data_IF_733890902611
#
_entry.id   IF_733890902611
#
_cell.length_a   1.000
_cell.length_b   1.000
_cell.length_c   1.000
_cell.angle_alpha   90.00
_cell.angle_beta   90.00
_cell.angle_gamma   90.00
#
_symmetry.space_group_name_H-M   'P 1'
#
loop_
_entity.id
_entity.type
_entity.pdbx_description
1 polymer ?
#
# COMPACT_ATOMS: atom_id res chain seq x y z
N UNK A 1 1.55 -10.37 -6.32
CA UNK A 1 0.78 -8.78 -6.51
C UNK A 1 -0.46 -9.35 -7.61
N UNK A 2 -0.13 -10.31 -8.07
CA UNK A 2 -1.35 -10.39 -9.55
C UNK A 2 -2.32 -11.47 -9.39
N UNK A 3 -2.47 -12.37 -8.12
CA UNK A 3 -3.44 -13.41 -8.05
C UNK A 3 -4.37 -12.92 -7.17
N UNK A 4 -4.50 -12.02 -6.72
CA UNK A 4 -5.74 -11.75 -6.37
C UNK A 4 -7.05 -10.78 -6.48
N UNK A 5 -7.42 -10.65 -7.55
CA UNK A 5 -8.32 -9.66 -8.27
C UNK A 5 -8.64 -10.06 -9.93
N UNK A 6 -7.97 -11.01 -10.07
CA UNK A 6 -8.41 -11.84 -11.81
C UNK A 6 -7.98 -10.53 -12.95
N UNK A 7 -7.52 -9.69 -12.80
CA UNK A 7 -6.75 -8.43 -13.43
C UNK A 7 -5.05 -8.93 -13.94
N UNK A 8 -4.30 -9.06 -14.98
CA UNK A 8 -3.35 -9.30 -15.25
C UNK A 8 -2.42 -8.00 -15.38
N UNK A 9 -1.03 -7.56 -14.60
CA UNK A 9 -0.64 -6.41 -15.24
C UNK A 9 -0.42 -6.79 -16.73
N UNK A 10 -0.20 -5.53 -17.96
CA UNK A 10 -0.05 -5.90 -18.80
C UNK A 10 1.75 -5.26 -19.25
N UNK A 11 1.66 -4.02 -18.64
CA UNK A 11 2.80 -2.91 -18.82
C UNK A 11 3.06 -2.05 -17.05
N UNK A 12 4.04 -2.45 -17.08
CA UNK A 12 4.67 -1.95 -16.00
C UNK A 12 5.97 -0.81 -16.39
N UNK A 13 6.13 0.69 -15.98
CA UNK A 13 7.05 1.66 -16.50
C UNK A 13 8.25 1.82 -14.88
N UNK A 14 9.51 1.81 -14.93
CA UNK A 14 10.30 2.06 -13.84
C UNK A 14 10.97 3.02 -14.51
N UNK A 15 11.85 3.94 -13.62
CA UNK A 15 12.98 4.42 -13.78
C UNK A 15 14.03 3.32 -14.24
N UNK A 16 15.29 3.15 -14.26
CA UNK A 16 17.03 2.62 -14.51
C UNK A 16 17.33 2.15 -12.98
N UNK A 17 16.48 2.38 -12.11
CA UNK A 17 16.79 1.62 -10.60
C UNK A 17 17.32 0.49 -10.67
N UNK A 18 18.74 0.36 -10.18
CA UNK A 18 18.96 -1.18 -9.90
C UNK A 18 18.78 -2.39 -9.72
N UNK A 19 17.16 -2.09 -8.73
CA UNK A 19 16.13 -2.98 -8.20
C UNK A 19 15.38 -3.24 -9.62
N UNK A 20 15.09 -2.95 -10.38
CA UNK A 20 14.59 -3.10 -11.64
C UNK A 20 15.08 -3.77 -12.99
N UNK A 21 16.79 -3.78 -12.75
CA UNK A 21 17.63 -4.29 -13.69
C UNK A 21 17.99 -6.00 -13.44
N UNK A 22 18.11 -6.01 -12.29
CA UNK A 22 18.51 -7.56 -11.60
C UNK A 22 17.54 -8.85 -12.53
N UNK A 23 18.40 -9.61 -12.35
CA UNK A 23 17.74 -11.01 -12.94
C UNK A 23 16.61 -11.80 -12.34
N UNK A 24 16.57 -11.28 -10.85
CA UNK A 24 15.23 -11.26 -10.08
C UNK A 24 13.32 -11.17 -10.63
N UNK A 25 14.01 -9.70 -10.95
CA UNK A 25 12.82 -8.98 -11.36
C UNK A 25 12.87 -9.30 -12.63
N UNK A 26 13.22 -9.50 -13.92
CA UNK A 26 13.58 -10.12 -14.79
C UNK A 26 12.61 -11.19 -14.79
N UNK A 27 12.73 -12.14 -13.89
CA UNK A 27 12.73 -13.47 -13.48
C UNK A 27 10.28 -13.17 -13.23
N UNK A 28 10.34 -12.58 -12.36
CA UNK A 28 9.28 -12.04 -11.96
C UNK A 28 8.16 -11.69 -12.91
N UNK A 29 8.79 -10.32 -14.09
CA UNK A 29 8.24 -9.94 -15.07
C UNK A 29 7.50 -11.35 -16.09
N UNK A 30 8.50 -12.44 -15.75
CA UNK A 30 8.05 -13.83 -17.35
C UNK A 30 7.11 -14.13 -16.46
N UNK A 31 7.23 -14.52 -15.19
CA UNK A 31 6.18 -15.40 -14.37
C UNK A 31 4.90 -14.81 -14.44
N UNK A 32 5.09 -13.41 -14.16
CA UNK A 32 3.93 -12.76 -14.23
C UNK A 32 3.55 -12.42 -15.76
N UNK A 33 3.66 -12.46 -16.52
CA UNK A 33 3.73 -12.32 -18.13
C UNK A 33 3.57 -10.30 -18.32
N UNK A 34 3.99 -9.69 -17.66
CA UNK A 34 3.54 -8.49 -17.42
C UNK A 34 4.96 -8.07 -18.56
N UNK A 35 4.87 -6.78 -19.60
CA UNK A 35 5.81 -6.31 -20.42
C UNK A 35 6.35 -4.97 -19.19
N UNK A 36 7.78 -5.18 -18.68
CA UNK A 36 8.72 -4.22 -18.25
C UNK A 36 9.23 -3.18 -19.45
N UNK A 37 8.79 -1.90 -19.03
CA UNK A 37 9.67 -0.63 -19.88
C UNK A 37 10.15 0.04 -19.13
N UNK A 38 11.75 0.51 -19.74
CA UNK A 38 12.50 1.78 -18.75
C UNK A 38 12.20 2.88 -18.97
N UNK A 39 11.92 4.27 -18.32
CA UNK A 39 11.94 5.54 -18.60
C UNK A 39 13.54 6.25 -19.44
N UNK A 40 13.43 6.31 -20.34
CA UNK A 40 14.76 7.17 -20.93
C UNK A 40 15.17 7.59 -20.08
N UNK A 41 16.92 7.70 -20.24
CA UNK A 41 17.70 8.18 -19.21
C UNK A 41 17.34 9.60 -19.23
N UNK A 42 17.54 10.45 -17.87
CA UNK A 42 17.29 11.62 -18.19
C UNK A 42 15.83 12.35 -18.53
N UNK A 43 14.46 11.29 -18.47
CA UNK A 43 13.35 11.98 -18.78
C UNK A 43 12.64 11.83 -17.37
N UNK A 44 12.43 12.03 -16.23
CA UNK A 44 12.07 12.42 -15.00
C UNK A 44 10.36 12.57 -15.22
N UNK A 45 9.96 13.03 -16.54
CA UNK A 45 8.20 13.43 -16.56
C UNK A 45 7.79 12.02 -16.71
N UNK A 46 8.58 11.29 -17.29
CA UNK A 46 7.68 9.85 -17.44
C UNK A 46 7.41 9.07 -16.11
N UNK A 47 8.23 9.18 -15.40
CA UNK A 47 7.80 8.71 -13.65
C UNK A 47 7.29 9.71 -12.71
N UNK A 48 7.26 10.93 -13.29
CA UNK A 48 6.47 11.40 -12.47
C UNK A 48 5.41 11.69 -11.68
N UNK A 49 4.49 10.63 -12.15
CA UNK A 49 2.91 10.46 -11.66
C UNK A 49 3.41 9.49 -10.54
N UNK A 50 4.59 8.19 -10.74
CA UNK A 50 4.71 7.36 -9.36
C UNK A 50 5.43 8.38 -8.23
N UNK A 51 6.07 8.95 -8.42
CA UNK A 51 6.99 9.93 -7.77
C UNK A 51 5.95 11.27 -6.48
N UNK A 52 5.00 11.62 -7.87
CA UNK A 52 4.29 12.41 -7.15
C UNK A 52 2.98 11.44 -5.67
N UNK A 53 2.84 10.37 -6.46
CA UNK A 53 2.03 9.79 -5.72
C UNK A 53 2.52 9.08 -4.31
N UNK A 54 4.04 8.52 -4.96
CA UNK A 54 4.71 8.02 -3.74
C UNK A 54 5.29 9.03 -2.67
N UNK A 55 5.60 10.56 -2.47
CA UNK A 55 4.98 11.61 -2.06
C UNK A 55 4.11 12.16 -1.25
N UNK A 56 2.88 12.06 -1.91
CA UNK A 56 1.59 11.77 -1.19
C UNK A 56 1.23 11.09 -0.19
N UNK A 57 1.95 10.33 -0.37
CA UNK A 57 1.47 8.99 0.69
C UNK A 57 2.70 9.34 1.64
N UNK A 58 3.50 9.58 1.36
CA UNK A 58 4.92 9.96 2.65
C UNK A 58 4.66 11.19 3.32
N UNK A 59 4.07 12.22 2.66
CA UNK A 59 3.41 13.25 3.39
C UNK A 59 2.35 12.94 4.41
N UNK A 60 1.07 12.39 3.45
CA UNK A 60 -0.01 12.19 4.69
C UNK A 60 0.92 10.82 5.99
N UNK A 61 1.27 10.47 5.52
CA UNK A 61 1.72 9.56 6.85
C UNK A 61 2.53 10.32 8.01
N UNK A 62 3.16 11.30 7.25
CA UNK A 62 4.03 11.71 8.55
C UNK A 62 2.80 12.54 9.29
N UNK A 63 1.76 12.97 8.52
CA UNK A 63 0.65 13.90 9.06
C UNK A 63 -0.24 12.75 9.96
N UNK A 64 -0.32 11.29 9.49
CA UNK A 64 -0.41 10.36 10.23
C UNK A 64 -0.15 10.11 11.79
N UNK A 65 1.21 9.83 11.79
CA UNK A 65 2.21 9.66 12.94
C UNK A 65 1.96 10.74 13.52
N UNK A 66 2.19 11.92 12.99
CA UNK A 66 2.46 13.53 13.92
C UNK A 66 0.75 13.48 14.80
N UNK A 67 0.10 13.02 14.16
CA UNK A 67 -1.45 13.49 14.94
C UNK A 67 -1.42 12.71 15.72
N UNK A 68 -0.92 11.11 15.52
CA UNK A 68 -1.65 10.12 16.78
C UNK A 68 -0.67 9.95 17.74
N UNK A 69 0.00 10.96 18.00
CA UNK A 69 1.06 10.48 19.19
C UNK A 69 2.08 9.49 19.50
N UNK A 70 1.73 8.56 18.35
CA UNK A 70 2.41 7.23 18.47
C UNK A 70 4.07 7.24 17.73
N UNK A 71 5.13 6.58 18.75
CA UNK A 71 6.06 6.35 18.09
C UNK A 71 6.74 6.21 16.81
N UNK A 72 7.61 6.54 16.33
CA UNK A 72 7.99 6.60 15.01
C UNK A 72 8.48 5.27 14.33
N UNK A 73 8.53 4.24 15.62
CA UNK A 73 8.47 3.00 15.14
C UNK A 73 7.39 2.36 13.90
N UNK A 74 5.97 2.42 14.46
CA UNK A 74 4.89 2.89 13.49
C UNK A 74 4.35 3.12 11.96
N UNK A 75 5.80 3.88 11.80
CA UNK A 75 5.78 3.82 10.40
C UNK A 75 5.18 2.92 9.38
N UNK A 76 5.68 2.22 9.77
CA UNK A 76 5.13 0.85 8.55
C UNK A 76 3.63 1.25 8.46
N UNK A 77 3.03 0.67 9.77
CA UNK A 77 1.29 0.91 9.88
C UNK A 77 0.78 2.07 9.18
N UNK A 78 1.44 3.45 9.39
CA UNK A 78 0.75 4.37 9.38
C UNK A 78 0.96 4.21 7.30
N UNK A 79 1.84 3.78 6.80
CA UNK A 79 1.66 3.89 5.61
C UNK A 79 1.03 2.99 4.49
N UNK A 80 0.85 1.71 5.42
CA UNK A 80 0.21 0.56 5.23
C UNK A 80 -2.05 1.29 5.48
N UNK A 81 -2.09 2.43 6.72
CA UNK A 81 -3.13 3.08 6.90
C UNK A 81 -2.95 3.77 5.41
N UNK A 82 -2.35 4.97 5.06
CA UNK A 82 -2.42 6.04 4.32
C UNK A 82 -2.93 5.37 2.73
N UNK A 83 -1.72 4.47 2.08
CA UNK A 83 -1.97 3.28 1.14
C UNK A 83 -3.29 2.68 0.97
N UNK A 84 -4.01 2.24 2.22
CA UNK A 84 -5.60 1.65 2.10
C UNK A 84 -6.31 2.94 1.99
N UNK A 85 -6.07 3.81 2.88
CA UNK A 85 -7.24 5.17 2.61
C UNK A 85 -6.94 5.93 1.19
N UNK A 86 -5.72 6.32 0.43
CA UNK A 86 -5.01 6.75 -1.10
C UNK A 86 -6.18 5.84 -1.95
N UNK A 87 -6.17 4.36 -1.50
CA UNK A 87 -7.13 3.98 -2.71
C UNK A 87 -8.44 3.38 -2.54
N UNK A 88 -9.21 4.14 -1.35
CA UNK A 88 -10.44 4.14 -0.89
C UNK A 88 -11.17 5.92 -1.21
N UNK A 89 -10.51 6.62 -0.95
CA UNK A 89 -10.63 7.88 -1.68
C UNK A 89 -11.21 8.08 -2.80
N UNK A 90 -12.20 8.89 -3.00
CA UNK A 90 -12.72 9.17 -4.33
C UNK A 90 -12.05 10.34 -4.51
N UNK A 91 -11.82 10.99 -6.31
CA UNK A 91 -11.45 12.03 -6.47
C UNK A 91 -12.15 12.52 -7.52
N UNK A 92 -12.52 14.38 -7.42
CA UNK A 92 -12.99 15.10 -8.84
C UNK A 92 -12.20 14.31 -9.93
N UNK A 93 -11.03 14.19 -10.05
CA UNK A 93 -9.92 14.04 -10.94
C UNK A 93 -10.73 12.28 -11.90
N UNK A 94 -11.20 11.52 -11.37
CA UNK A 94 -11.79 10.51 -11.09
C UNK A 94 -13.14 10.42 -11.32
N UNK A 95 -14.17 11.52 -11.47
CA UNK A 95 -15.21 11.42 -11.71
C UNK A 95 -16.32 10.91 -10.23
N UNK A 96 -15.50 11.14 -9.20
CA UNK A 96 -15.76 11.00 -7.43
C UNK A 96 -15.58 9.35 -7.50
N UNK A 97 -14.57 8.54 -8.10
CA UNK A 97 -14.81 7.18 -7.99
C UNK A 97 -13.32 7.26 -7.07
N UNK A 98 -13.29 6.31 -6.25
CA UNK A 98 -12.30 5.42 -5.41
C UNK A 98 -11.41 4.76 -6.43
N UNK A 99 -10.21 4.76 -5.96
CA UNK A 99 -8.95 3.67 -7.44
C UNK A 99 -9.62 2.25 -6.79
N UNK A 100 -9.86 1.94 -5.91
CA UNK A 100 -10.73 0.40 -4.95
C UNK A 100 -12.09 0.06 -6.21
N UNK A 101 -12.65 1.40 -6.08
CA UNK A 101 -13.62 0.66 -7.16
C UNK A 101 -13.70 1.18 -8.88
N UNK A 102 -12.49 1.61 -9.27
CA UNK A 102 -11.77 2.11 -10.61
C UNK A 102 -11.07 -0.04 -10.53
N UNK A 103 -10.19 -0.01 -9.51
CA UNK A 103 -9.75 -1.58 -9.69
C UNK A 103 -10.62 -2.68 -9.23
N UNK A 104 -11.49 -2.21 -8.47
CA UNK A 104 -12.54 -3.49 -8.25
C UNK A 104 -14.24 -2.99 -8.55
N UNK A 105 -15.19 -4.26 -9.10
CA UNK A 105 -16.47 -4.12 -9.81
C UNK A 105 -17.31 -4.08 -8.04
N UNK A 106 -16.70 -4.13 -7.39
CA UNK A 106 -17.53 -3.82 -5.66
C UNK A 106 -17.03 -2.85 -4.66
N UNK A 107 -17.30 -1.98 -4.25
CA UNK A 107 -17.53 -1.24 -3.26
C UNK A 107 -16.52 -1.80 -2.02
N UNK A 108 -15.65 -0.61 -1.34
CA UNK A 108 -14.86 -1.57 -0.24
C UNK A 108 -15.60 -1.52 0.90
N UNK A 109 -15.68 -2.29 2.26
CA UNK A 109 -16.29 -2.26 3.22
C UNK A 109 -15.39 -1.70 4.18
N UNK A 110 -16.04 -0.41 4.13
CA UNK A 110 -15.71 0.81 5.06
C UNK A 110 -16.03 0.59 6.74
N UNK A 111 -16.62 -0.21 7.15
CA UNK A 111 -16.99 -0.39 8.13
C UNK A 111 -15.59 -0.93 9.09
N UNK A 112 -15.11 -1.59 8.49
CA UNK A 112 -13.51 -2.39 9.05
C UNK A 112 -12.42 -1.19 9.35
N UNK A 113 -12.77 0.19 8.87
CA UNK A 113 -11.61 1.35 9.12
C UNK A 113 -11.92 1.89 10.23
N UNK A 114 -11.38 1.42 10.70
CA UNK A 114 -10.44 2.23 12.25
C UNK A 114 -9.61 3.21 12.17
N UNK A 115 -9.58 4.34 13.21
CA UNK A 115 -8.35 5.52 13.18
C UNK A 115 -7.53 4.98 13.78
N UNK A 116 -6.47 5.64 12.75
CA UNK A 116 -5.13 5.42 12.93
C UNK A 116 -4.77 5.60 14.42
N UNK A 117 -4.28 5.12 15.44
CA UNK A 117 -4.09 5.24 16.81
C UNK A 117 -5.27 4.66 17.44
N UNK A 118 -6.34 3.86 17.03
CA UNK A 118 -6.92 3.30 17.99
C UNK A 118 -6.52 1.94 18.71
N UNK A 119 -7.13 1.56 19.83
CA UNK A 119 -6.44 0.97 20.87
C UNK A 119 -6.99 -0.79 19.84
N UNK A 120 -5.57 -1.31 19.77
CA UNK A 120 -5.83 -3.01 19.23
C UNK A 120 -5.45 -4.33 19.95
N UNK A 121 -6.43 -4.86 20.21
CA UNK A 121 -6.32 -5.66 20.64
C UNK A 121 -6.16 -7.36 20.24
N UNK A 122 -4.62 -7.80 20.51
CA UNK A 122 -4.13 -9.17 19.85
C UNK A 122 -4.38 -9.95 20.55
N UNK A 123 -5.06 -11.14 19.84
CA UNK A 123 -5.10 -12.84 20.50
C UNK A 123 -3.96 -13.13 20.82
N UNK A 124 -3.20 -13.06 21.84
CA UNK A 124 -2.05 -14.71 22.06
C UNK A 124 -2.51 -15.56 21.47
N UNK A 125 -2.23 -16.26 20.41
CA UNK A 125 -1.64 -17.82 20.48
C UNK A 125 -1.90 -19.04 21.15
N UNK A 126 -2.89 -20.02 21.45
CA UNK A 126 -2.90 -20.76 22.79
C UNK A 126 -1.69 -21.17 22.71
N UNK A 127 -0.98 -21.93 22.24
CA UNK A 127 0.82 -22.16 22.49
C UNK A 127 1.44 -21.69 22.95
N UNK A 128 1.72 -19.88 22.63
CA UNK A 128 2.38 -19.03 23.50
C UNK A 128 1.02 -17.99 24.92
N UNK A 129 0.57 -19.02 25.29
CA UNK A 129 -0.67 -18.51 26.35
C UNK A 129 0.45 -19.14 27.40
N UNK A 130 0.57 -17.99 28.62
CA UNK A 130 0.78 -18.87 30.01
C UNK A 130 -0.60 -19.25 31.04
N UNK A 131 -1.65 -18.79 30.98
CA UNK A 131 -2.95 -18.39 31.08
C UNK A 131 -3.74 -18.44 29.99
N UNK A 132 -5.05 -19.20 30.41
CA UNK A 132 -6.35 -19.18 29.46
C UNK A 132 -7.23 -17.84 29.63
N UNK A 133 -7.22 -17.26 30.23
CA UNK A 133 -7.41 -15.90 30.44
C UNK A 133 -6.50 -14.78 30.26
N UNK A 134 -4.99 -15.19 29.56
CA UNK A 134 -4.00 -14.22 29.22
C UNK A 134 -4.48 -13.13 28.21
N UNK A 135 -5.06 -11.63 28.93
CA UNK A 135 -4.69 -10.72 28.46
C UNK A 135 -4.21 -10.17 26.67
N UNK A 136 -5.55 -10.18 25.72
CA UNK A 136 -4.89 -9.96 24.37
C UNK A 136 -4.14 -8.89 24.60
N UNK A 137 -2.95 -8.84 24.27
CA UNK A 137 -2.11 -7.11 24.27
C UNK A 137 -2.88 -5.73 23.73
N UNK A 138 -2.97 -4.99 24.96
CA UNK A 138 -3.42 -4.00 23.87
C UNK A 138 -1.99 -2.62 23.27
N UNK A 139 -1.64 -2.62 21.95
CA UNK A 139 -1.27 -1.81 21.45
C UNK A 139 -1.51 -0.67 21.55
#
# INVERSE_FOLDING_TARGET
MENLHDQTLKKLVSDRGGEFLNHQFQRISKECGFKHLMSPAKTPQHNGFAERANQTILEKTCCLLNGSNLPNSYWAEAVNTEALLSSLVPTPSRLNRSPYNLWKVSPPQIKKLCVFQCRAIIAIPKKNREWKLDPCIAE
#
